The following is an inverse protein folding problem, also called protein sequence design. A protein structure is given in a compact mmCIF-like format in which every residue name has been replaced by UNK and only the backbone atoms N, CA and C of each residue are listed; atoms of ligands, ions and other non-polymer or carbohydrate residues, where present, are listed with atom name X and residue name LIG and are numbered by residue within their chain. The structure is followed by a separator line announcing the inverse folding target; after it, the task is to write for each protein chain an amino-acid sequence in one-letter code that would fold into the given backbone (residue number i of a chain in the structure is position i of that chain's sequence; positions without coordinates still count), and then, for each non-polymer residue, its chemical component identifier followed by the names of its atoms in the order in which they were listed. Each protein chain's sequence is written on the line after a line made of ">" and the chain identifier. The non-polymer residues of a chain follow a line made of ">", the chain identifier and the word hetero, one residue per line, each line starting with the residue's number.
data_IF_105447073187
#
_entry.id   IF_105447073187
#
_cell.length_a   1.000
_cell.length_b   1.000
_cell.length_c   1.000
_cell.angle_alpha   90.00
_cell.angle_beta   90.00
_cell.angle_gamma   90.00
#
_symmetry.space_group_name_H-M   'P 1'
#
loop_
_entity.id
_entity.type
_entity.pdbx_description
1 polymer ?
#
# COMPACT_ATOMS: atom_id res chain seq x y z
N UNK A 1 16.29 14.79 2.51
CA UNK A 1 15.86 12.95 1.91
C UNK A 1 13.74 13.01 1.95
N UNK A 2 13.16 12.57 3.45
CA UNK A 2 11.77 13.22 3.40
C UNK A 2 11.23 13.76 2.40
N UNK A 3 11.72 14.68 1.65
CA UNK A 3 10.62 15.84 1.04
C UNK A 3 11.01 14.55 -0.40
N UNK A 4 11.84 13.74 -1.08
CA UNK A 4 12.17 13.43 -1.78
C UNK A 4 11.32 11.82 -2.18
N UNK A 5 10.83 11.28 -0.57
CA UNK A 5 10.37 10.00 -0.73
C UNK A 5 9.00 10.70 -1.21
N UNK A 6 8.44 11.43 -0.13
CA UNK A 6 6.93 12.34 -0.84
C UNK A 6 7.00 12.77 -2.03
N UNK A 7 7.58 13.34 -2.91
CA UNK A 7 7.35 13.35 -4.20
C UNK A 7 7.59 12.45 -4.99
N UNK A 8 8.38 11.07 -5.01
CA UNK A 8 8.60 9.76 -5.64
C UNK A 8 6.85 9.07 -5.20
N UNK A 9 6.73 9.09 -4.24
CA UNK A 9 5.78 8.81 -3.92
C UNK A 9 4.47 9.26 -4.09
N UNK A 10 4.19 10.42 -4.43
CA UNK A 10 3.06 11.03 -4.72
C UNK A 10 2.97 10.56 -6.05
N UNK A 11 4.16 10.68 -6.99
CA UNK A 11 4.12 10.34 -8.47
C UNK A 11 3.87 8.93 -8.53
N UNK A 12 4.48 7.98 -8.13
CA UNK A 12 3.72 6.83 -8.27
C UNK A 12 2.10 6.41 -7.79
N UNK A 13 1.67 7.03 -6.81
CA UNK A 13 0.34 6.63 -6.61
C UNK A 13 -0.30 7.29 -7.40
N UNK A 14 -0.02 8.90 -7.63
CA UNK A 14 -1.25 9.75 -9.09
C UNK A 14 -0.84 8.89 -10.40
N UNK A 15 -0.19 8.06 -10.93
CA UNK A 15 0.39 7.54 -11.93
C UNK A 15 -0.71 6.01 -11.74
N UNK A 16 -0.71 5.13 -10.71
CA UNK A 16 -1.57 4.27 -10.76
C UNK A 16 -2.96 4.99 -10.49
N UNK A 17 -3.30 5.94 -9.48
CA UNK A 17 -4.68 6.26 -10.17
C UNK A 17 -4.99 6.33 -11.30
N UNK A 18 -4.36 7.29 -12.18
CA UNK A 18 -4.71 7.30 -13.32
C UNK A 18 -5.36 6.21 -14.41
N UNK A 19 -3.92 5.18 -13.96
CA UNK A 19 -4.23 3.91 -14.86
C UNK A 19 -4.88 2.79 -14.68
N UNK A 20 -5.70 3.27 -13.19
CA UNK A 20 -7.37 2.27 -12.63
C UNK A 20 -8.10 3.06 -12.71
N UNK A 21 -8.09 4.47 -13.32
CA UNK A 21 -9.47 5.34 -13.65
C UNK A 21 -9.72 5.13 -15.46
N UNK A 22 -8.24 5.33 -15.70
CA UNK A 22 -8.55 4.59 -17.39
C UNK A 22 -8.85 3.39 -17.53
N UNK A 23 -8.81 2.45 -16.98
CA UNK A 23 -9.43 1.07 -17.14
C UNK A 23 -10.61 0.77 -16.25
N UNK A 24 -11.15 1.80 -15.95
CA UNK A 24 -12.45 1.39 -15.61
C UNK A 24 -12.30 1.01 -14.23
N UNK A 25 -11.44 0.66 -13.35
CA UNK A 25 -11.14 0.10 -11.91
C UNK A 25 -11.25 1.40 -10.99
N UNK A 26 -12.55 2.11 -11.03
CA UNK A 26 -12.44 3.16 -10.03
C UNK A 26 -12.93 2.63 -8.99
N UNK A 27 -13.47 1.29 -8.00
CA UNK A 27 -13.63 1.05 -6.80
C UNK A 27 -12.34 0.08 -6.36
N UNK A 28 -11.18 0.42 -6.96
CA UNK A 28 -9.90 -0.34 -6.53
C UNK A 28 -9.07 0.56 -6.41
N UNK A 29 -9.42 1.82 -6.51
CA UNK A 29 -8.57 3.32 -6.56
C UNK A 29 -8.40 3.45 -4.69
N UNK A 30 -9.24 3.09 -3.97
CA UNK A 30 -9.61 3.22 -2.22
C UNK A 30 -8.21 2.21 -1.89
N UNK A 31 -8.16 0.94 -2.41
CA UNK A 31 -7.41 -0.27 -2.08
C UNK A 31 -5.73 0.41 -2.51
N UNK A 32 -5.73 0.62 -3.68
CA UNK A 32 -4.19 1.00 -3.87
C UNK A 32 -3.88 2.30 -3.41
N UNK A 33 -5.11 3.40 -3.05
CA UNK A 33 -4.02 4.18 -2.15
C UNK A 33 -4.01 3.71 -0.30
N UNK A 34 -4.58 2.91 -0.25
CA UNK A 34 -4.25 2.36 1.33
C UNK A 34 -2.88 1.51 1.16
N UNK A 35 -2.88 0.73 0.34
CA UNK A 35 -1.28 -0.08 -0.29
C UNK A 35 -0.52 1.04 -0.16
N UNK A 36 -0.73 2.31 -1.13
CA UNK A 36 0.21 3.31 -0.99
C UNK A 36 0.52 4.12 0.46
N UNK A 37 -0.23 4.65 1.17
CA UNK A 37 -0.14 5.20 2.31
C UNK A 37 0.48 3.89 3.54
N UNK A 38 0.41 2.51 3.21
CA UNK A 38 1.01 2.00 4.04
C UNK A 38 2.84 1.81 3.77
N UNK A 39 3.13 1.67 2.35
CA UNK A 39 4.77 1.71 1.66
C UNK A 39 4.48 3.21 2.06
N UNK A 40 4.64 4.33 1.90
CA UNK A 40 4.82 5.29 2.91
C UNK A 40 5.61 5.33 4.11
N UNK A 41 4.35 4.87 5.02
CA UNK A 41 4.78 5.05 6.42
C UNK A 41 6.43 3.90 6.65
N UNK A 42 6.23 2.49 5.74
CA UNK A 42 7.30 1.29 5.86
C UNK A 42 8.60 2.81 5.65
N UNK A 43 8.52 3.14 4.28
CA UNK A 43 9.79 3.58 4.15
C UNK A 43 9.95 5.25 5.07
N UNK A 44 9.21 5.62 5.48
CA UNK A 44 9.74 6.43 6.37
C UNK A 44 10.41 6.06 7.76
N UNK A 45 9.45 4.91 8.09
CA UNK A 45 10.10 4.37 9.31
C UNK A 45 11.37 4.03 9.08
N UNK A 46 12.31 3.00 7.77
CA UNK A 46 13.08 2.60 7.14
C UNK A 46 14.38 3.88 7.17
N UNK A 47 13.25 4.91 7.20
CA UNK A 47 14.64 6.63 6.39
C UNK A 47 15.37 6.83 8.28
N UNK A 48 14.48 6.51 9.04
CA UNK A 48 14.27 6.76 10.29
C UNK A 48 15.55 6.26 11.26
N UNK A 49 15.75 4.94 10.34
CA UNK A 49 16.53 3.93 10.88
C UNK A 49 15.85 3.02 12.24
N UNK A 50 14.62 2.93 12.19
CA UNK A 50 13.62 1.71 12.38
C UNK A 50 13.31 0.75 11.41
N UNK A 51 13.76 -0.42 11.97
CA UNK A 51 13.94 -1.35 10.93
C UNK A 51 12.38 -2.44 11.32
N UNK A 52 12.23 -1.59 10.21
CA UNK A 52 10.27 -2.52 9.99
C UNK A 52 10.96 -3.85 9.83
N UNK A 53 10.55 -5.24 10.71
CA UNK A 53 10.36 -6.54 10.46
C UNK A 53 9.47 -6.41 9.10
N UNK A 54 10.14 -8.01 8.46
CA UNK A 54 9.82 -7.76 7.04
C UNK A 54 8.56 -7.88 6.44
N UNK A 55 7.86 -6.22 6.16
CA UNK A 55 6.59 -5.99 5.68
C UNK A 55 6.20 -7.09 5.06
N UNK A 56 6.54 -8.48 4.30
CA UNK A 56 5.53 -9.14 3.38
C UNK A 56 4.99 -10.38 4.44
N UNK A 57 6.02 -10.27 5.71
CA UNK A 57 5.32 -11.18 7.15
C UNK A 57 3.76 -10.65 7.29
N UNK A 58 3.63 -9.18 7.54
CA UNK A 58 3.17 -8.87 7.94
C UNK A 58 1.50 -8.78 7.23
N UNK A 59 2.09 -8.69 6.13
CA UNK A 59 1.14 -8.47 4.58
C UNK A 59 0.31 -9.72 4.37
N UNK A 60 1.15 -10.89 4.16
CA UNK A 60 1.08 -12.12 4.29
C UNK A 60 0.09 -12.58 5.55
N UNK A 61 -0.06 -12.09 6.76
CA UNK A 61 -0.73 -12.19 7.72
C UNK A 61 -2.49 -11.42 7.32
N UNK A 62 -2.77 -10.29 6.88
CA UNK A 62 -2.97 -9.80 6.70
C UNK A 62 -4.05 -10.20 5.40
N UNK A 63 -3.50 -10.60 4.98
CA UNK A 63 -4.19 -11.22 3.46
C UNK A 63 -4.65 -12.81 4.06
N UNK A 64 -3.61 -13.34 5.18
CA UNK A 64 -5.00 -14.74 5.29
C UNK A 64 -5.55 -14.19 6.22
N UNK A 65 -5.78 -13.36 6.91
CA UNK A 65 -7.11 -13.04 7.79
C UNK A 65 -8.10 -12.63 6.93
N UNK A 66 -8.19 -11.90 5.49
CA UNK A 66 -9.14 -11.51 4.87
C UNK A 66 -9.63 -12.70 4.54
N UNK A 67 -8.77 -13.74 3.46
CA UNK A 67 -8.88 -15.00 3.39
C UNK A 67 -9.69 -15.87 4.35
N UNK A 68 -9.34 -15.90 5.88
CA UNK A 68 -10.11 -16.85 6.67
C UNK A 68 -11.71 -16.00 7.31
N UNK A 69 -11.32 -14.57 6.56
CA UNK A 69 -12.81 -13.74 7.12
C UNK A 69 -13.77 -14.27 5.54
N UNK A 70 -13.25 -14.27 4.50
CA UNK A 70 -14.25 -14.92 3.52
C UNK A 70 -14.89 -15.70 3.28
N UNK A 71 -13.63 -16.79 3.85
CA UNK A 71 -13.62 -18.27 3.96
C UNK A 71 -14.80 -18.60 4.87
N UNK A 72 -15.14 -17.92 5.87
CA UNK A 72 -16.55 -18.06 6.92
C UNK A 72 -17.79 -17.63 6.64
N UNK A 73 -17.54 -16.82 5.79
CA UNK A 73 -18.98 -16.12 5.17
C UNK A 73 -19.57 -16.87 4.28
N UNK A 74 -19.16 -17.96 3.52
CA UNK A 74 -19.16 -18.93 2.61
C UNK A 74 -19.50 -19.81 3.03
#
# INVERSE_FOLDING_TARGET
>A
MIFLVIIFYGTITTYGVIYLKDNNLKNEIPIYAFIMSISIIISSLESLGIRVPDPMMYFSKFLESIVNFLGRII
#
